data_IF_483876158648
#
_entry.id   IF_483876158648
#
_cell.length_a   1.000
_cell.length_b   1.000
_cell.length_c   1.000
_cell.angle_alpha   90.00
_cell.angle_beta   90.00
_cell.angle_gamma   90.00
#
_symmetry.space_group_name_H-M   'P 1'
#
loop_
_entity.id
_entity.type
_entity.pdbx_description
1 polymer ?
#
# COMPACT_ATOMS: atom_id res chain seq x y z
N UNK A 1 20.91 7.43 -8.53
CA UNK A 1 20.15 6.48 -7.66
C UNK A 1 19.54 5.09 -8.32
N UNK A 2 19.81 4.02 -7.03
CA UNK A 2 19.40 2.63 -7.78
C UNK A 2 17.88 2.86 -7.88
N UNK A 3 16.73 2.25 -9.03
CA UNK A 3 15.23 1.92 -8.44
C UNK A 3 14.85 0.85 -8.87
N UNK A 4 13.98 0.07 -8.76
CA UNK A 4 13.24 -1.22 -9.30
C UNK A 4 11.74 -0.91 -8.91
N UNK A 5 11.37 -1.23 -10.46
CA UNK A 5 9.62 -0.88 -10.28
C UNK A 5 9.17 -2.39 -10.43
N UNK A 6 8.57 -2.70 -9.25
CA UNK A 6 7.59 -4.24 -8.70
C UNK A 6 6.43 -4.35 -9.64
N UNK A 7 6.13 -2.66 -10.14
CA UNK A 7 4.60 -2.95 -10.60
C UNK A 7 4.95 -3.71 -12.26
N UNK A 8 6.12 -3.45 -12.65
CA UNK A 8 6.46 -3.32 -14.28
C UNK A 8 7.22 -4.67 -14.49
N UNK A 9 8.03 -4.98 -13.40
CA UNK A 9 9.70 -5.81 -12.82
C UNK A 9 9.07 -7.11 -12.17
N UNK A 10 7.52 -7.16 -11.85
CA UNK A 10 6.87 -8.09 -11.02
C UNK A 10 6.64 -8.06 -9.47
N UNK A 11 6.09 -8.62 -9.23
CA UNK A 11 5.49 -8.49 -7.57
C UNK A 11 6.72 -8.89 -6.53
N UNK A 12 7.93 -9.68 -7.26
CA UNK A 12 8.68 -10.37 -6.63
C UNK A 12 9.97 -10.12 -6.51
N UNK A 13 10.58 -9.92 -5.62
CA UNK A 13 12.38 -9.99 -5.01
C UNK A 13 12.67 -11.01 -4.41
N UNK A 14 14.07 -11.62 -5.50
CA UNK A 14 15.00 -12.57 -4.67
C UNK A 14 16.14 -12.05 -4.21
N UNK A 15 16.50 -11.94 -3.26
CA UNK A 15 18.05 -11.24 -3.11
C UNK A 15 18.52 -12.79 -1.77
N UNK A 16 19.83 -12.68 -3.09
CA UNK A 16 20.73 -14.34 -2.93
C UNK A 16 22.19 -13.21 -2.53
N UNK A 17 23.16 -14.07 -0.94
CA UNK A 17 23.96 -13.54 -0.88
C UNK A 17 25.01 -14.14 0.24
N UNK A 18 26.26 -14.19 0.25
CA UNK A 18 26.84 -15.35 1.70
C UNK A 18 26.36 -14.63 2.87
N UNK A 19 27.00 -14.94 3.74
CA UNK A 19 27.38 -14.07 5.63
C UNK A 19 27.59 -13.11 5.45
N UNK A 20 27.24 -12.28 5.91
CA UNK A 20 27.58 -11.20 5.94
C UNK A 20 27.66 -9.95 4.51
N UNK A 21 27.07 -10.83 3.45
CA UNK A 21 26.69 -9.36 2.43
C UNK A 21 26.18 -8.63 2.42
N UNK A 22 25.24 -8.33 3.54
CA UNK A 22 24.49 -6.96 3.66
C UNK A 22 23.00 -7.49 3.01
N UNK A 23 23.14 -8.70 3.00
CA UNK A 23 21.19 -8.98 2.63
C UNK A 23 20.38 -8.37 3.59
N UNK A 24 20.50 -8.67 4.65
CA UNK A 24 19.38 -7.72 5.72
C UNK A 24 19.17 -6.62 5.78
N UNK A 25 21.13 -5.67 5.68
CA UNK A 25 20.41 -4.02 5.33
C UNK A 25 19.85 -3.48 4.20
N UNK A 26 19.66 -4.57 3.17
CA UNK A 26 19.35 -4.51 1.75
C UNK A 26 17.43 -4.55 2.05
N UNK A 27 16.96 -5.93 2.85
CA UNK A 27 15.78 -5.50 3.01
C UNK A 27 15.22 -4.68 4.01
N UNK A 28 16.28 -4.23 5.12
CA UNK A 28 16.01 -3.25 6.01
C UNK A 28 15.55 -1.78 5.08
N UNK A 29 16.64 -1.40 4.39
CA UNK A 29 16.37 -0.30 2.95
C UNK A 29 15.32 -0.41 2.39
N UNK A 30 14.68 -1.92 1.40
CA UNK A 30 14.07 -1.47 0.99
C UNK A 30 12.30 -1.73 1.93
N UNK A 31 12.54 -1.91 2.78
CA UNK A 31 11.27 -1.72 4.22
C UNK A 31 11.00 -0.16 4.19
N UNK A 32 12.40 0.18 4.32
CA UNK A 32 12.04 1.97 4.34
C UNK A 32 11.58 2.46 3.28
N UNK A 33 12.23 2.29 2.34
CA UNK A 33 11.37 2.57 0.77
C UNK A 33 10.59 3.05 0.59
N UNK A 34 9.57 1.68 0.72
CA UNK A 34 8.48 1.39 0.45
C UNK A 34 7.66 2.24 1.73
N UNK A 35 8.29 1.98 3.00
CA UNK A 35 7.56 2.55 4.02
C UNK A 35 7.52 4.48 3.73
N UNK A 36 8.43 4.86 3.05
CA UNK A 36 8.50 6.00 2.76
C UNK A 36 7.24 6.61 1.48
N UNK A 37 7.68 5.76 0.42
CA UNK A 37 6.81 5.85 -0.91
C UNK A 37 5.33 5.62 -0.36
N UNK A 38 4.84 4.84 0.28
CA UNK A 38 3.33 4.52 0.56
C UNK A 38 2.43 5.40 1.79
N UNK A 39 1.49 5.50 2.15
CA UNK A 39 1.26 5.70 3.59
C UNK A 39 0.82 4.13 4.13
N UNK A 40 0.34 4.05 5.56
CA UNK A 40 0.26 2.67 6.16
C UNK A 40 -1.51 2.29 6.13
N UNK A 41 -2.23 2.82 5.75
CA UNK A 41 -3.58 2.95 4.97
C UNK A 41 -3.16 2.11 3.88
N UNK A 42 -2.61 2.01 3.33
CA UNK A 42 -2.27 1.80 1.76
C UNK A 42 -0.99 0.41 1.27
N UNK A 43 -0.23 0.29 2.32
CA UNK A 43 0.70 -0.75 2.34
C UNK A 43 0.63 -1.11 3.79
N UNK A 44 0.73 -2.69 3.93
CA UNK A 44 0.41 -3.18 4.84
C UNK A 44 2.58 -4.13 5.09
N UNK A 45 2.90 -3.93 5.83
CA UNK A 45 4.56 -5.28 6.03
C UNK A 45 4.24 -6.12 6.79
N UNK A 46 4.30 -7.13 6.66
CA UNK A 46 4.85 -8.51 7.52
C UNK A 46 5.82 -8.95 7.36
N UNK A 47 7.25 -9.05 8.31
CA UNK A 47 8.13 -9.53 8.78
C UNK A 47 8.31 -10.60 9.09
N UNK A 48 8.96 -11.43 8.42
CA UNK A 48 9.67 -12.70 8.50
C UNK A 48 11.28 -12.68 9.05
N UNK A 49 11.64 -13.08 10.07
CA UNK A 49 13.09 -13.29 10.38
C UNK A 49 13.00 -14.99 10.25
N UNK A 50 14.53 -15.28 9.47
CA UNK A 50 14.69 -16.52 9.57
C UNK A 50 15.04 -17.07 11.12
N UNK A 51 15.21 -18.84 11.07
CA UNK A 51 15.92 -19.26 12.05
C UNK A 51 17.49 -18.26 12.10
N UNK A 52 17.98 -17.90 13.53
CA UNK A 52 18.99 -17.70 13.23
C UNK A 52 19.96 -18.27 12.87
N UNK A 53 21.26 -18.64 11.77
CA UNK A 53 21.59 -19.43 11.39
C UNK A 53 23.02 -19.86 12.42
N UNK A 54 23.87 -21.13 12.22
CA UNK A 54 25.06 -21.54 12.61
C UNK A 54 25.82 -20.61 13.42
N UNK A 55 25.45 -19.16 13.23
CA UNK A 55 26.97 -18.23 13.42
C UNK A 55 26.62 -17.43 15.03
N UNK A 56 25.18 -17.89 15.56
CA UNK A 56 24.85 -17.24 16.88
C UNK A 56 23.80 -15.45 16.48
N UNK A 57 23.69 -15.49 15.15
CA UNK A 57 22.71 -14.35 14.90
C UNK A 57 21.77 -14.62 15.67
N UNK A 58 21.00 -13.65 15.72
CA UNK A 58 19.93 -14.03 16.63
C UNK A 58 18.81 -13.72 15.38
N UNK A 59 17.57 -14.43 15.27
CA UNK A 59 16.58 -14.21 14.36
C UNK A 59 15.53 -13.41 14.49
N UNK A 60 16.33 -12.07 14.70
CA UNK A 60 15.71 -10.74 15.16
C UNK A 60 16.21 -9.80 13.81
N UNK A 61 16.91 -9.92 13.02
CA UNK A 61 17.59 -9.17 11.52
C UNK A 61 16.64 -7.76 11.80
N UNK A 62 15.51 -8.31 11.17
CA UNK A 62 14.39 -7.21 10.74
C UNK A 62 13.52 -6.58 11.72
N UNK A 63 13.96 -6.54 13.34
CA UNK A 63 13.61 -6.13 14.48
C UNK A 63 13.35 -4.52 14.12
N UNK A 64 14.31 -3.74 13.88
CA UNK A 64 14.47 -2.38 13.68
C UNK A 64 13.43 -1.77 13.01
N UNK A 65 12.89 -2.61 11.62
CA UNK A 65 11.63 -2.49 10.94
C UNK A 65 10.53 -2.16 11.46
N UNK A 66 9.97 -2.62 12.44
CA UNK A 66 9.21 -2.97 13.73
C UNK A 66 8.87 -1.68 14.04
N UNK A 67 9.51 -0.85 13.91
CA UNK A 67 9.11 0.64 14.57
C UNK A 67 8.56 1.46 13.22
N UNK A 68 8.56 1.04 12.39
CA UNK A 68 7.61 1.53 11.20
C UNK A 68 5.96 1.14 11.24
N UNK A 69 5.48 2.59 11.15
CA UNK A 69 3.64 2.29 10.83
C UNK A 69 2.79 1.32 9.98
N UNK A 70 3.61 0.81 9.18
CA UNK A 70 3.03 -0.32 8.17
C UNK A 70 3.28 -1.78 8.46
N UNK A 71 4.30 -2.00 9.49
CA UNK A 71 4.00 -3.25 10.04
C UNK A 71 3.48 -3.69 10.72
N UNK A 72 2.44 -4.75 10.77
CA UNK A 72 1.65 -5.06 11.42
C UNK A 72 1.94 -6.29 12.34
N UNK A 73 2.91 -7.00 11.64
CA UNK A 73 3.22 -8.52 12.10
C UNK A 73 4.75 -8.41 11.89
N UNK A 74 4.73 -9.33 12.88
CA UNK A 74 6.54 -9.89 12.87
C UNK A 74 6.73 -11.16 13.42
N UNK A 75 7.17 -12.27 12.65
CA UNK A 75 7.45 -13.93 12.99
C UNK A 75 8.30 -13.89 12.77
N UNK A 76 9.10 -15.21 14.01
CA UNK A 76 10.34 -15.95 13.44
C UNK A 76 10.06 -17.44 13.20
N UNK A 77 10.69 -17.97 12.07
CA UNK A 77 10.72 -19.14 11.71
C UNK A 77 10.17 -20.61 12.15
N UNK A 78 11.22 -20.20 13.30
CA UNK A 78 11.63 -20.85 14.34
C UNK A 78 10.08 -21.47 15.26
N UNK A 79 9.18 -20.61 15.10
CA UNK A 79 7.82 -21.10 15.67
C UNK A 79 6.86 -21.02 14.53
N UNK A 80 7.04 -22.80 14.79
CA UNK A 80 6.41 -23.52 13.55
C UNK A 80 4.58 -23.38 13.79
N UNK A 81 4.28 -23.10 15.09
CA UNK A 81 2.57 -22.84 15.60
C UNK A 81 2.40 -21.22 14.51
N UNK A 82 2.96 -20.92 15.18
CA UNK A 82 2.78 -19.38 14.72
C UNK A 82 2.74 -18.94 13.03
N UNK A 83 3.60 -19.81 12.50
CA UNK A 83 3.86 -20.00 11.26
C UNK A 83 2.55 -20.87 10.79
N UNK A 84 2.25 -21.46 11.21
CA UNK A 84 0.98 -22.58 10.64
C UNK A 84 -0.46 -21.45 10.51
N UNK A 85 -0.68 -20.88 11.82
CA UNK A 85 -1.80 -19.92 12.03
C UNK A 85 -1.81 -18.71 10.89
N UNK A 86 -0.28 -18.05 10.76
CA UNK A 86 -0.30 -16.98 10.02
C UNK A 86 -0.55 -18.11 8.52
N UNK A 87 0.43 -18.85 8.07
CA UNK A 87 -0.35 -19.60 6.58
C UNK A 87 -1.72 -19.59 6.56
N UNK A 88 -2.52 -20.12 7.17
CA UNK A 88 -3.62 -20.00 7.52
C UNK A 88 -4.55 -18.37 7.49
N UNK A 89 -4.21 -17.53 8.00
CA UNK A 89 -4.71 -16.33 7.90
C UNK A 89 -4.61 -15.74 6.66
N UNK A 90 -3.33 -15.94 6.20
CA UNK A 90 -2.82 -15.36 4.18
C UNK A 90 -3.61 -16.32 3.89
N UNK A 91 -3.80 -17.21 3.60
CA UNK A 91 -4.59 -18.29 2.54
C UNK A 91 -6.09 -17.91 2.53
N UNK A 92 -6.70 -17.62 4.03
CA UNK A 92 -8.43 -16.76 4.20
C UNK A 92 -8.54 -15.35 3.53
N UNK A 93 -7.22 -14.88 3.86
CA UNK A 93 -7.43 -13.21 3.47
C UNK A 93 -7.18 -13.20 1.31
N UNK A 94 -6.11 -14.25 1.32
CA UNK A 94 -6.30 -14.38 -0.92
C UNK A 94 -7.62 -15.00 -0.71
N UNK A 95 -7.98 -15.78 -0.74
CA UNK A 95 -9.70 -16.28 -0.77
C UNK A 95 -10.89 -15.32 -0.84
N UNK A 96 -10.51 -14.12 0.17
CA UNK A 96 -11.57 -13.04 0.47
C UNK A 96 -10.96 -11.95 -0.30
N UNK A 97 -9.85 -12.15 -1.12
CA UNK A 97 -9.57 -10.94 -1.87
C UNK A 97 -9.66 -10.81 -3.22
N UNK A 98 -10.09 -12.40 -3.57
CA UNK A 98 -10.39 -13.32 -5.07
C UNK A 98 -11.71 -12.86 -5.14
N UNK A 99 -12.52 -13.01 -3.80
CA UNK A 99 -14.06 -12.88 -4.12
C UNK A 99 -14.65 -11.36 -4.21
N UNK A 100 -12.99 -10.53 -3.84
CA UNK A 100 -13.68 -9.02 -3.91
C UNK A 100 -13.39 -8.70 -5.27
N UNK A 101 -12.26 -9.13 -5.69
CA UNK A 101 -11.24 -8.73 -7.28
C UNK A 101 -12.75 -9.24 -8.05
N UNK A 102 -13.21 -10.38 -7.79
CA UNK A 102 -14.15 -11.29 -8.97
C UNK A 102 -13.50 -11.79 -9.89
N UNK A 103 -13.60 -11.10 -11.04
CA UNK A 103 -13.23 -11.11 -12.24
C UNK A 103 -12.18 -9.89 -13.17
N UNK A 104 -12.03 -9.24 -11.95
CA UNK A 104 -11.49 -8.03 -12.45
C UNK A 104 -9.82 -8.41 -11.67
N UNK A 105 -9.03 -8.00 -12.42
CA UNK A 105 -7.29 -7.52 -12.11
C UNK A 105 -7.72 -6.56 -10.73
N UNK A 106 -6.32 -6.69 -9.95
CA UNK A 106 -5.98 -5.35 -8.59
C UNK A 106 -5.99 -4.04 -9.15
N UNK A 107 -5.78 -4.12 -10.55
CA UNK A 107 -5.52 -2.66 -10.89
C UNK A 107 -6.89 -1.83 -11.75
N UNK A 108 -7.51 -2.81 -12.65
CA UNK A 108 -8.77 -2.29 -12.87
C UNK A 108 -10.47 -2.27 -11.60
N UNK A 109 -9.88 -3.17 -10.11
CA UNK A 109 -10.31 -3.22 -9.11
C UNK A 109 -10.47 -1.88 -8.61
N UNK A 110 -9.32 -1.67 -8.11
CA UNK A 110 -8.29 -0.43 -7.77
C UNK A 110 -8.79 1.36 -8.16
N UNK A 111 -8.93 1.57 -9.66
CA UNK A 111 -9.45 2.28 -10.42
C UNK A 111 -11.02 2.81 -10.43
N UNK A 112 -11.99 1.27 -9.96
CA UNK A 112 -13.18 1.18 -10.12
C UNK A 112 -13.52 1.72 -8.25
N UNK A 113 -12.83 0.98 -7.44
CA UNK A 113 -13.34 1.53 -5.90
C UNK A 113 -12.82 3.13 -6.03
N UNK A 114 -11.70 3.65 -6.36
CA UNK A 114 -11.16 5.02 -6.25
C UNK A 114 -12.83 6.25 -6.52
N UNK A 115 -13.10 5.61 -7.86
CA UNK A 115 -13.98 6.36 -8.56
C UNK A 115 -15.36 6.44 -7.43
N UNK A 116 -15.35 5.20 -6.79
CA UNK A 116 -16.79 5.13 -5.99
C UNK A 116 -16.58 5.71 -4.57
N UNK A 117 -15.18 5.42 -3.97
CA UNK A 117 -15.13 6.46 -2.91
C UNK A 117 -14.88 7.92 -2.99
N UNK A 118 -15.04 8.33 -4.07
CA UNK A 118 -14.68 9.53 -4.18
C UNK A 118 -16.18 10.63 -4.03
N UNK A 119 -16.17 11.64 -3.12
CA UNK A 119 -16.66 12.08 -1.83
C UNK A 119 -17.65 12.66 -2.62
N UNK A 120 -19.20 12.62 -3.22
CA UNK A 120 -19.97 13.38 -4.40
C UNK A 120 -19.56 15.07 -4.01
N UNK A 121 -19.21 15.45 -5.10
CA UNK A 121 -18.75 16.71 -5.68
C UNK A 121 -20.23 17.85 -5.46
N UNK A 122 -20.11 18.38 -4.18
CA UNK A 122 -21.12 19.31 -3.84
C UNK A 122 -20.51 20.46 -4.25
N UNK A 123 -20.97 20.68 -6.01
CA UNK A 123 -20.42 22.26 -6.32
C UNK A 123 -21.93 22.85 -6.01
N UNK A 124 -21.73 23.73 -4.65
CA UNK A 124 -22.30 24.89 -4.30
C UNK A 124 -22.50 25.57 -5.22
N UNK A 125 -23.63 25.69 -5.94
CA UNK A 125 -24.61 26.66 -6.67
C UNK A 125 -24.18 27.63 -6.02
N UNK A 126 -22.96 28.64 -6.73
CA UNK A 126 -22.92 30.17 -6.32
C UNK A 126 -24.56 30.47 -6.38
N UNK A 127 -25.37 31.15 -5.71
CA UNK A 127 -26.36 32.00 -5.82
C UNK A 127 -25.84 33.38 -6.42
N UNK A 128 -26.81 33.58 -7.90
CA UNK A 128 -26.40 34.66 -8.60
C UNK A 128 -26.16 35.82 -8.33
N UNK A 129 -25.26 36.97 -8.47
CA UNK A 129 -24.97 37.73 -7.68
C UNK A 129 -25.94 38.76 -7.90
N UNK A 130 -26.45 39.70 -7.34
CA UNK A 130 -27.59 40.30 -7.00
C UNK A 130 -27.22 40.99 -8.41
N UNK A 131 -26.43 41.68 -8.93
CA UNK A 131 -25.53 42.22 -10.23
C UNK A 131 -26.45 41.52 -11.82
N UNK A 132 -26.29 40.13 -11.65
CA UNK A 132 -26.77 39.14 -12.71
C UNK A 132 -28.55 39.34 -12.65
N UNK A 133 -29.26 39.69 -11.58
CA UNK A 133 -30.59 40.07 -11.62
C UNK A 133 -31.41 41.38 -12.21
N UNK A 134 -29.82 42.19 -12.58
CA UNK A 134 -30.52 43.47 -12.72
C UNK A 134 -30.28 44.14 -13.74
N UNK A 135 -29.65 43.13 -15.13
CA UNK A 135 -29.11 43.23 -16.28
C UNK A 135 -30.72 43.34 -17.07
N UNK A 136 -31.76 42.91 -16.68
CA UNK A 136 -33.10 42.89 -17.72
C UNK A 136 -33.83 43.49 -17.55
N UNK A 137 -33.44 44.88 -17.20
CA UNK A 137 -34.44 45.89 -17.90
C UNK A 137 -34.12 46.88 -19.14
N UNK A 138 -34.83 46.34 -20.19
CA UNK A 138 -34.95 47.45 -21.55
C UNK A 138 -34.25 48.17 -21.73
N UNK A 139 -33.52 47.55 -22.95
CA UNK A 139 -33.31 48.37 -24.06
C UNK A 139 -34.15 48.89 -25.16
N UNK A 140 -34.14 50.13 -25.32
CA UNK A 140 -35.51 50.59 -26.08
C UNK A 140 -35.28 50.85 -27.75
N UNK A 141 -36.30 49.86 -28.34
CA UNK A 141 -35.88 50.07 -29.72
C UNK A 141 -35.74 51.29 -30.44
N UNK A 142 -34.35 51.35 -30.86
CA UNK A 142 -34.14 52.75 -31.51
C UNK A 142 -34.75 52.39 -32.80
N UNK A 143 -35.45 53.37 -33.50
CA UNK A 143 -36.44 53.10 -34.85
C UNK A 143 -34.50 53.97 -36.35
#
# INVERSE_FOLDING_TARGET
>A
PLSVDLADEGPHLLIEGPAGSGRTELLRAVAASLASAARPDRLGILLVDGSGGEQGERGEGLLPCTELPHVFTHLVACDPVRMREFAQALGGELKRRAELLGDLDFAAWHERHAQQEAPPRIVGQRPPSGAERRGDLDSPASG
#
